data_IF_959656530959
#
_entry.id   IF_959656530959
#
_cell.length_a   1.000
_cell.length_b   1.000
_cell.length_c   1.000
_cell.angle_alpha   90.00
_cell.angle_beta   90.00
_cell.angle_gamma   90.00
#
_symmetry.space_group_name_H-M   'P 1'
#
loop_
_entity.id
_entity.type
_entity.pdbx_description
1 polymer ?
#
# COMPACT_ATOMS: atom_id res chain seq x y z
N UNK A 1 -13.65 -15.77 -7.58
CA UNK A 1 -12.34 -15.46 -7.29
C UNK A 1 -11.90 -13.98 -7.07
N UNK A 2 -10.67 -13.77 -6.72
CA UNK A 2 -10.40 -11.87 -6.46
C UNK A 2 -9.26 -12.07 -6.64
N UNK A 3 -8.65 -10.85 -7.58
CA UNK A 3 -7.30 -10.16 -7.59
C UNK A 3 -7.32 -9.00 -6.80
N UNK A 4 -5.91 -9.08 -6.20
CA UNK A 4 -5.64 -8.48 -5.38
C UNK A 4 -4.06 -8.29 -5.43
N UNK A 5 -3.80 -6.41 -5.39
CA UNK A 5 -2.14 -5.80 -5.58
C UNK A 5 -1.79 -5.66 -3.89
N UNK A 6 -0.51 -6.32 -4.10
CA UNK A 6 0.10 -6.37 -2.91
C UNK A 6 1.32 -5.55 -2.94
N UNK A 7 1.52 -4.27 -1.94
CA UNK A 7 2.91 -3.58 -1.68
C UNK A 7 3.09 -3.37 0.02
N UNK A 8 4.10 -2.88 0.35
CA UNK A 8 4.41 -2.06 1.88
C UNK A 8 4.92 -0.69 1.54
N UNK A 9 4.70 -0.41 2.44
CA UNK A 9 4.47 1.36 2.37
C UNK A 9 5.47 1.71 3.73
N UNK A 10 6.46 2.08 3.78
CA UNK A 10 7.19 2.48 4.82
C UNK A 10 6.61 4.25 5.36
N UNK A 11 6.08 4.33 6.12
CA UNK A 11 5.90 5.73 6.95
C UNK A 11 6.96 6.21 8.18
N UNK A 12 7.81 7.45 8.14
CA UNK A 12 8.15 7.29 8.96
C UNK A 12 8.10 9.41 9.44
N UNK A 13 8.95 9.35 10.82
CA UNK A 13 8.83 11.20 11.20
C UNK A 13 9.54 12.18 10.30
N UNK A 14 10.79 11.30 9.58
CA UNK A 14 11.61 12.28 8.96
C UNK A 14 10.42 13.23 7.69
N UNK A 15 10.48 14.36 7.55
CA UNK A 15 9.87 15.50 6.57
C UNK A 15 10.24 15.01 5.49
N UNK A 16 8.85 14.34 4.39
CA UNK A 16 8.93 14.15 2.96
C UNK A 16 8.65 15.72 2.81
N UNK A 17 9.41 15.81 1.63
CA UNK A 17 9.52 17.24 1.11
C UNK A 17 8.45 16.88 -0.57
N UNK A 18 7.86 17.64 -0.59
CA UNK A 18 6.90 17.60 -2.08
C UNK A 18 6.94 18.85 -2.61
N UNK A 19 6.38 19.02 -3.60
CA UNK A 19 5.70 20.22 -4.05
C UNK A 19 4.83 20.98 -3.78
N UNK A 20 5.37 22.37 -3.31
CA UNK A 20 4.33 23.56 -2.77
C UNK A 20 4.50 24.83 -4.47
N UNK A 21 3.35 25.05 -4.51
CA UNK A 21 2.64 26.30 -4.99
C UNK A 21 3.29 27.46 -3.92
N UNK A 22 4.16 28.06 -5.19
CA UNK A 22 4.25 29.42 -4.03
C UNK A 22 4.36 30.68 -5.33
N UNK A 23 4.76 31.72 -5.02
CA UNK A 23 5.02 32.94 -6.08
C UNK A 23 6.35 32.61 -6.32
N UNK A 24 6.32 32.92 -7.71
CA UNK A 24 7.25 33.21 -8.79
C UNK A 24 8.37 34.02 -7.86
N UNK A 25 9.70 32.83 -7.87
CA UNK A 25 10.64 33.50 -7.39
C UNK A 25 10.73 33.12 -6.03
N UNK A 26 10.01 32.69 -5.26
CA UNK A 26 10.18 32.16 -3.73
C UNK A 26 10.20 30.74 -3.69
N UNK A 27 11.28 30.50 -2.79
CA UNK A 27 11.51 29.57 -2.32
C UNK A 27 11.11 28.80 -1.25
N UNK A 28 9.79 27.52 -1.28
CA UNK A 28 9.57 27.41 0.03
C UNK A 28 10.50 26.87 0.60
N UNK A 29 10.66 27.50 2.05
CA UNK A 29 11.21 27.23 3.62
C UNK A 29 10.30 25.83 3.93
N UNK A 30 10.40 25.09 4.83
CA UNK A 30 10.00 24.15 5.61
C UNK A 30 10.83 23.58 6.69
N UNK A 31 10.24 22.95 7.67
CA UNK A 31 10.85 23.05 8.84
C UNK A 31 11.52 21.38 8.40
N UNK A 32 12.43 20.88 8.79
CA UNK A 32 13.16 19.37 8.33
C UNK A 32 13.01 18.83 9.31
N UNK A 33 12.38 17.99 9.81
CA UNK A 33 12.76 16.56 10.81
C UNK A 33 13.68 15.55 10.22
N UNK A 34 14.40 15.42 11.34
CA UNK A 34 15.64 13.90 10.71
C UNK A 34 15.17 12.81 11.98
N UNK A 35 14.08 12.62 12.78
CA UNK A 35 13.68 11.47 13.62
C UNK A 35 13.62 10.67 12.53
N UNK A 36 14.13 9.40 12.98
CA UNK A 36 14.27 7.97 12.03
C UNK A 36 13.20 6.78 12.50
N UNK A 37 12.18 7.29 13.48
CA UNK A 37 11.28 6.08 13.72
C UNK A 37 9.97 6.28 12.62
N UNK A 38 10.24 5.03 12.62
CA UNK A 38 9.08 4.60 11.37
C UNK A 38 8.07 2.96 11.74
N UNK A 39 7.10 3.26 10.78
CA UNK A 39 6.35 1.98 10.92
C UNK A 39 6.07 1.62 9.21
N UNK A 40 5.50 0.27 8.99
CA UNK A 40 5.40 -0.03 8.20
C UNK A 40 3.69 -0.38 7.73
N UNK A 41 3.36 -0.04 6.66
CA UNK A 41 2.07 -0.16 5.91
C UNK A 41 2.00 -1.50 4.91
N UNK A 42 1.51 -2.59 5.30
CA UNK A 42 1.26 -4.07 4.73
C UNK A 42 -0.06 -3.42 4.20
N UNK A 43 -0.60 -3.63 2.59
CA UNK A 43 -2.02 -3.16 1.69
C UNK A 43 -2.27 -4.10 0.88
N UNK A 44 -3.14 -4.68 0.78
CA UNK A 44 -3.72 -5.21 -0.24
C UNK A 44 -5.04 -4.26 -0.81
N UNK A 45 -5.06 -3.89 -2.44
CA UNK A 45 -6.18 -3.36 -3.24
C UNK A 45 -6.86 -4.33 -3.89
N UNK A 46 -8.15 -4.24 -3.81
CA UNK A 46 -8.38 -4.92 -5.49
C UNK A 46 -9.06 -3.70 -6.44
N UNK A 47 -8.29 -3.50 -7.49
CA UNK A 47 -8.80 -2.64 -8.64
C UNK A 47 -9.74 -2.58 -9.16
N UNK A 48 -10.86 -3.36 -8.63
CA UNK A 48 -11.89 -3.64 -9.93
C UNK A 48 -13.30 -3.41 -8.96
N UNK A 49 -12.88 -3.41 -7.52
CA UNK A 49 -14.09 -2.88 -6.47
C UNK A 49 -13.33 -1.55 -5.49
N UNK A 50 -12.54 -1.58 -5.24
CA UNK A 50 -11.85 -0.62 -4.13
C UNK A 50 -11.61 -1.18 -2.79
N UNK A 51 -11.56 -2.33 -2.88
CA UNK A 51 -11.94 -3.06 -1.56
C UNK A 51 -10.16 -2.85 -0.95
N UNK A 52 -9.61 -2.13 -0.02
CA UNK A 52 -8.32 -2.51 0.56
C UNK A 52 -8.74 -2.93 2.09
N UNK A 53 -7.32 -3.59 1.84
CA UNK A 53 -6.87 -4.42 3.22
C UNK A 53 -5.91 -4.04 4.08
N UNK A 54 -5.41 -2.85 5.20
CA UNK A 54 -4.59 -2.17 5.64
C UNK A 54 -4.05 -2.89 7.14
N UNK A 55 -2.71 -2.85 6.90
CA UNK A 55 -2.41 -3.52 8.31
C UNK A 55 -1.03 -2.65 8.92
N UNK A 56 -0.94 -2.24 10.01
CA UNK A 56 0.74 -1.48 10.57
C UNK A 56 1.01 -2.90 11.44
N UNK A 57 2.65 -2.41 10.72
CA UNK A 57 3.83 -3.55 11.38
C UNK A 57 5.11 -2.47 12.40
N UNK A 58 5.58 -2.82 13.07
CA UNK A 58 6.94 -2.44 13.47
C UNK A 58 8.04 -2.85 12.04
N UNK A 59 8.12 -3.65 11.74
CA UNK A 59 9.16 -4.22 10.39
C UNK A 59 8.94 -4.94 9.70
N UNK A 60 9.66 -4.78 8.53
CA UNK A 60 9.46 -5.35 6.75
C UNK A 60 10.38 -6.41 7.13
N UNK A 61 9.38 -7.57 7.25
CA UNK A 61 10.26 -8.93 6.93
C UNK A 61 9.01 -10.07 6.70
N UNK A 62 9.58 -11.41 6.84
CA UNK A 62 8.73 -12.22 6.50
C UNK A 62 7.91 -13.12 7.51
N UNK A 63 8.03 -12.78 9.30
CA UNK A 63 7.22 -12.78 9.92
C UNK A 63 5.86 -12.21 9.71
N UNK A 64 6.24 -10.62 9.78
CA UNK A 64 5.01 -9.55 9.57
C UNK A 64 4.18 -9.99 8.32
N UNK A 65 4.97 -10.35 6.93
CA UNK A 65 4.19 -10.48 5.86
C UNK A 65 3.43 -11.97 6.57
N UNK A 66 4.02 -12.72 7.06
CA UNK A 66 3.28 -13.96 7.28
C UNK A 66 1.66 -14.10 8.07
N UNK A 67 1.54 -13.03 9.00
CA UNK A 67 0.61 -12.76 9.88
C UNK A 67 -0.06 -12.16 8.81
N UNK A 68 0.13 -10.97 7.92
CA UNK A 68 -0.92 -10.23 7.50
C UNK A 68 -1.36 -10.92 6.70
N UNK A 69 -0.90 -12.28 5.79
CA UNK A 69 -1.38 -12.78 4.70
C UNK A 69 -2.78 -13.80 5.38
N UNK A 70 -1.88 -14.18 6.88
CA UNK A 70 -3.33 -14.95 7.50
C UNK A 70 -4.21 -13.98 8.24
N UNK A 71 -4.14 -12.95 8.27
CA UNK A 71 -5.43 -12.39 8.99
C UNK A 71 -6.11 -11.84 7.36
N UNK A 72 -5.39 -11.32 6.50
CA UNK A 72 -6.39 -11.43 4.99
C UNK A 72 -7.10 -12.47 4.71
N UNK A 73 -6.30 -14.07 4.83
CA UNK A 73 -7.23 -14.94 4.56
C UNK A 73 -8.16 -15.41 5.42
N UNK A 74 -8.09 -15.03 7.02
CA UNK A 74 -9.42 -15.03 7.56
C UNK A 74 -10.04 -13.85 7.78
N UNK A 75 -10.36 -12.88 7.23
CA UNK A 75 -10.92 -11.73 6.74
C UNK A 75 -11.99 -12.56 5.67
N UNK A 76 -11.27 -12.78 4.71
CA UNK A 76 -11.80 -13.16 3.57
C UNK A 76 -12.51 -15.21 3.27
N UNK A 77 -12.60 -15.45 3.93
CA UNK A 77 -12.30 -16.88 4.10
C UNK A 77 -13.37 -18.14 2.57
N UNK A 78 -14.34 -17.38 2.34
CA UNK A 78 -14.84 -17.65 1.34
C UNK A 78 -14.42 -17.44 -0.11
N UNK A 79 -13.30 -16.79 -0.56
CA UNK A 79 -12.65 -16.49 -1.89
C UNK A 79 -11.81 -17.23 -1.75
N UNK A 80 -10.86 -17.10 -3.36
CA UNK A 80 -9.67 -17.78 -3.22
C UNK A 80 -9.35 -16.14 -4.16
N UNK A 81 -7.76 -15.77 -3.90
CA UNK A 81 -7.19 -14.74 -3.51
C UNK A 81 -6.27 -14.83 -4.49
N UNK A 82 -5.86 -14.28 -6.09
CA UNK A 82 -4.80 -14.07 -6.40
C UNK A 82 -4.55 -12.55 -6.09
N UNK A 83 -3.08 -12.61 -5.53
CA UNK A 83 -2.48 -11.48 -5.07
C UNK A 83 -0.70 -11.45 -5.74
N UNK A 84 -1.39 -10.03 -6.65
CA UNK A 84 0.08 -9.43 -6.94
C UNK A 84 1.00 -9.18 -6.53
N UNK A 85 2.51 -9.19 -6.17
CA UNK A 85 3.31 -8.91 -5.42
C UNK A 85 4.68 -8.63 -6.14
N UNK A 86 5.10 -7.72 -5.65
CA UNK A 86 6.93 -7.36 -6.14
C UNK A 86 7.78 -8.78 -5.61
N UNK A 87 9.18 -8.96 -6.01
CA UNK A 87 9.85 -9.64 -6.01
C UNK A 87 10.54 -9.29 -4.94
N UNK A 88 10.52 -8.68 -3.75
CA UNK A 88 10.92 -8.52 -2.23
C UNK A 88 11.50 -10.04 -1.42
N UNK A 89 12.74 -9.76 -1.55
CA UNK A 89 13.62 -10.99 -0.78
C UNK A 89 12.77 -11.48 0.51
N UNK A 90 11.91 -11.35 1.09
CA UNK A 90 11.03 -11.77 2.51
C UNK A 90 9.62 -12.77 2.03
N UNK A 91 9.20 -12.14 0.61
CA UNK A 91 8.36 -12.74 0.05
C UNK A 91 8.88 -14.12 -0.72
N UNK A 92 9.97 -14.37 -1.04
CA UNK A 92 10.23 -15.85 -1.22
C UNK A 92 11.23 -16.92 0.09
N UNK A 93 10.72 -16.37 1.37
CA UNK A 93 11.09 -17.25 2.11
C UNK A 93 10.47 -18.43 2.33
N UNK A 94 11.86 -19.39 2.74
CA UNK A 94 11.25 -20.90 2.63
C UNK A 94 10.10 -21.01 4.13
N UNK A 95 9.93 -20.32 5.05
CA UNK A 95 9.67 -20.35 6.13
C UNK A 95 8.22 -19.90 5.92
N UNK A 96 7.82 -19.11 4.84
CA UNK A 96 6.17 -18.85 4.35
C UNK A 96 5.52 -20.06 4.03
N UNK A 97 4.04 -20.01 4.71
CA UNK A 97 3.17 -20.78 4.69
C UNK A 97 2.07 -20.10 4.22
N UNK A 98 1.74 -20.62 2.64
CA UNK A 98 0.88 -19.00 2.07
C UNK A 98 -0.83 -20.48 2.49
N UNK A 99 -1.47 -19.26 2.60
CA UNK A 99 -2.66 -19.77 3.30
C UNK A 99 -3.08 -20.39 1.77
N UNK A 100 -4.09 -21.33 2.24
CA UNK A 100 -4.85 -22.60 1.14
C UNK A 100 -6.03 -21.80 -0.11
N UNK A 101 -6.12 -20.50 0.25
CA UNK A 101 -7.28 -19.90 -0.32
C UNK A 101 -6.12 -18.22 -1.17
N UNK A 102 -4.97 -18.22 -1.02
CA UNK A 102 -4.41 -17.36 -1.59
C UNK A 102 -3.39 -18.02 -2.60
N UNK A 103 -3.50 -17.38 -3.64
CA UNK A 103 -2.43 -17.60 -4.90
C UNK A 103 -1.26 -16.35 -4.70
N UNK A 104 -0.49 -16.60 -4.79
CA UNK A 104 0.93 -15.26 -4.96
C UNK A 104 1.31 -15.29 -6.58
N UNK A 105 1.42 -14.36 -7.05
CA UNK A 105 1.70 -13.68 -8.63
C UNK A 105 2.54 -12.76 -8.49
N UNK A 106 4.01 -13.16 -8.68
CA UNK A 106 4.97 -12.35 -8.48
C UNK A 106 5.15 -11.38 -9.59
N UNK A 107 5.19 -10.21 -9.60
CA UNK A 107 5.48 -9.49 -11.03
C UNK A 107 6.60 -9.39 -11.54
N UNK A 108 6.74 -9.12 -13.14
CA UNK A 108 8.07 -8.97 -13.49
C UNK A 108 9.01 -7.86 -12.66
N UNK A 109 10.19 -8.58 -12.59
CA UNK A 109 11.28 -7.62 -12.21
C UNK A 109 11.61 -6.24 -12.23
N UNK A 110 11.74 -5.11 -11.72
CA UNK A 110 11.95 -3.62 -11.75
C UNK A 110 10.55 -3.20 -12.54
N UNK A 111 9.73 -3.48 -11.99
CA UNK A 111 7.87 -2.73 -13.07
C UNK A 111 7.10 -2.24 -11.95
N UNK A 112 7.61 -1.28 -11.41
CA UNK A 112 6.64 -1.44 -9.75
C UNK A 112 5.24 -0.28 -10.17
N UNK A 113 5.64 0.54 -11.88
CA UNK A 113 4.74 0.83 -12.39
C UNK A 113 3.25 0.01 -12.67
N UNK A 114 3.28 -1.02 -12.69
CA UNK A 114 1.95 -1.68 -12.93
C UNK A 114 1.71 -2.79 -11.59
N UNK A 115 2.22 -2.05 -10.48
CA UNK A 115 1.66 -2.23 -8.91
C UNK A 115 0.56 -1.05 -8.95
N UNK A 116 -0.72 -0.89 -9.21
CA UNK A 116 -1.61 -0.14 -8.88
C UNK A 116 -1.90 0.31 -7.12
N UNK A 117 -1.28 -0.27 -6.59
CA UNK A 117 -1.47 0.03 -4.65
C UNK A 117 -0.26 1.26 -4.55
N UNK A 118 0.60 1.73 -5.82
CA UNK A 118 1.52 2.61 -5.50
C UNK A 118 0.63 3.45 -5.47
N UNK A 119 -0.24 3.59 -6.07
CA UNK A 119 -1.09 5.18 -6.35
C UNK A 119 -2.04 5.09 -5.05
N UNK A 120 -2.46 4.26 -4.55
CA UNK A 120 -2.81 4.18 -3.38
C UNK A 120 -1.80 4.73 -2.30
N UNK A 121 -1.11 4.77 -1.84
CA UNK A 121 0.35 4.77 -1.16
C UNK A 121 0.81 6.46 -1.74
N UNK A 122 0.51 6.71 -2.42
CA UNK A 122 1.35 8.08 -3.63
C UNK A 122 -0.29 8.70 -2.75
N UNK A 123 -1.59 8.82 -2.47
CA UNK A 123 -2.44 9.62 -2.60
C UNK A 123 -2.56 9.85 -0.79
N UNK A 124 -1.95 8.57 -0.12
CA UNK A 124 -1.81 8.49 1.47
C UNK A 124 -0.52 9.72 1.52
N UNK A 125 0.52 9.26 1.17
CA UNK A 125 1.73 10.08 1.09
C UNK A 125 1.84 11.81 1.01
N UNK A 126 0.83 11.82 -0.35
CA UNK A 126 0.74 13.00 -0.45
C UNK A 126 0.21 14.09 0.37
N UNK A 127 -0.30 13.55 1.66
CA UNK A 127 -0.78 14.84 2.72
C UNK A 127 0.47 14.82 3.76
N UNK A 128 1.18 13.75 3.62
CA UNK A 128 2.39 14.12 4.80
C UNK A 128 3.74 15.31 4.28
N UNK A 129 3.56 15.73 3.04
CA UNK A 129 4.26 16.69 2.64
C UNK A 129 4.45 17.97 3.39
N UNK A 130 5.49 17.64 3.83
CA UNK A 130 5.74 19.18 4.97
C UNK A 130 5.23 19.42 6.30
N UNK A 131 4.18 18.23 6.24
CA UNK A 131 3.86 17.95 7.99
C UNK A 131 4.93 17.52 8.60
N UNK A 132 5.06 18.09 10.06
CA UNK A 132 6.31 17.85 10.92
C UNK A 132 5.26 17.09 12.11
N UNK A 133 5.85 16.15 12.97
CA UNK A 133 4.87 15.56 13.89
C UNK A 133 5.82 15.37 14.82
N UNK A 134 5.48 15.74 16.13
CA UNK A 134 6.14 15.75 17.60
C UNK A 134 6.61 13.91 17.50
N UNK A 135 5.48 13.05 17.69
CA UNK A 135 5.59 11.61 18.18
C UNK A 135 5.41 10.81 16.93
N UNK A 136 5.48 9.32 17.09
CA UNK A 136 5.06 8.72 15.98
C UNK A 136 3.79 8.17 16.14
N UNK A 137 3.22 8.36 16.97
CA UNK A 137 1.69 8.14 17.41
C UNK A 137 0.72 9.03 17.04
N UNK A 138 1.63 10.11 17.00
CA UNK A 138 0.41 11.74 15.89
C UNK A 138 0.58 11.33 14.54
N UNK A 139 1.64 11.19 14.14
CA UNK A 139 2.05 10.28 12.37
C UNK A 139 0.73 9.26 12.53
N UNK A 140 1.00 8.12 13.13
CA UNK A 140 0.11 7.11 12.83
C UNK A 140 -1.28 7.66 12.71
N UNK A 141 -1.80 8.37 13.78
CA UNK A 141 -3.12 8.94 14.20
C UNK A 141 -3.65 9.20 12.92
N UNK A 142 -2.60 10.47 12.28
CA UNK A 142 -2.77 11.22 11.31
C UNK A 142 -3.34 10.13 9.66
N UNK A 143 -2.12 9.34 9.75
CA UNK A 143 -2.62 8.35 8.75
C UNK A 143 -3.82 7.58 8.63
N UNK A 144 -3.84 7.13 9.59
CA UNK A 144 -5.29 6.19 9.97
C UNK A 144 -6.63 7.19 9.52
N UNK A 145 -6.58 8.40 10.17
CA UNK A 145 -7.12 9.32 9.74
C UNK A 145 -7.90 9.86 7.82
N UNK A 146 -6.57 9.76 7.16
CA UNK A 146 -6.28 9.87 5.74
C UNK A 146 -7.23 8.62 5.35
N UNK A 147 -6.76 7.50 5.81
CA UNK A 147 -7.04 5.95 4.90
C UNK A 147 -8.45 5.66 5.39
N UNK A 148 -9.12 6.54 6.80
CA UNK A 148 -10.40 6.12 6.91
C UNK A 148 -11.94 7.05 5.75
N UNK A 149 -11.05 7.75 5.64
CA UNK A 149 -11.45 8.64 4.29
C UNK A 149 -11.36 8.16 3.14
N UNK A 150 -10.94 7.23 2.48
CA UNK A 150 -11.14 6.51 1.44
C UNK A 150 -11.79 5.39 1.63
N UNK A 151 -13.10 5.60 0.46
CA UNK A 151 -13.97 5.06 0.19
C UNK A 151 -13.82 3.91 -1.18
N UNK A 152 -14.32 3.18 -0.94
CA UNK A 152 -13.88 2.03 -2.11
C UNK A 152 -13.97 2.61 -3.45
N UNK A 153 -14.93 3.56 -3.56
CA UNK A 153 -15.17 4.67 -5.13
C UNK A 153 -14.00 5.12 -5.51
N UNK A 154 -13.63 5.69 -4.31
CA UNK A 154 -12.28 6.86 -4.58
C UNK A 154 -11.21 5.55 -5.21
N UNK A 155 -10.85 4.97 -4.15
CA UNK A 155 -10.02 3.94 -4.57
C UNK A 155 -9.91 2.79 -5.68
N UNK A 156 -11.17 2.47 -6.35
CA UNK A 156 -11.42 2.15 -7.70
C UNK A 156 -10.86 2.97 -8.37
N UNK A 157 -11.03 4.33 -8.30
CA UNK A 157 -10.63 5.34 -9.38
C UNK A 157 -9.37 5.72 -9.04
N UNK A 158 -8.38 5.64 -8.70
CA UNK A 158 -7.13 5.49 -8.31
C UNK A 158 -6.04 4.17 -8.50
N UNK A 159 -7.35 2.98 -8.83
CA UNK A 159 -6.44 2.01 -9.26
C UNK A 159 -7.11 1.16 -10.07
N UNK A 160 -8.20 1.59 -10.15
CA UNK A 160 -8.54 0.85 -11.82
C UNK A 160 -7.73 1.36 -12.78
N UNK A 161 -7.22 1.29 -13.35
CA UNK A 161 -6.45 1.38 -14.58
C UNK A 161 -6.68 0.36 -15.71
N UNK A 162 -7.09 1.00 -16.46
CA UNK A 162 -7.62 0.34 -18.19
C UNK A 162 -6.75 -0.65 -18.44
N UNK A 163 -6.11 -0.39 -18.20
CA UNK A 163 -5.30 -1.91 -18.85
C UNK A 163 -4.87 -3.17 -17.86
N UNK A 164 -5.24 -2.90 -16.48
CA UNK A 164 -5.44 -3.96 -15.52
C UNK A 164 -7.04 -4.45 -15.73
N UNK A 165 -7.85 -3.67 -15.78
CA UNK A 165 -9.10 -3.71 -16.09
C UNK A 165 -9.57 -4.88 -17.18
N UNK A 166 -8.93 -4.40 -17.98
CA UNK A 166 -9.27 -5.32 -19.62
C UNK A 166 -8.69 -6.45 -19.20
N UNK A 167 -7.20 -6.46 -18.68
CA UNK A 167 -6.77 -8.14 -18.61
C UNK A 167 -7.81 -8.59 -17.58
N UNK A 168 -8.23 -8.48 -16.64
CA UNK A 168 -9.36 -9.14 -15.61
C UNK A 168 -10.41 -9.83 -16.67
N UNK A 169 -10.90 -8.56 -16.99
CA UNK A 169 -12.18 -8.89 -18.02
C UNK A 169 -11.97 -10.14 -18.45
N UNK A 170 -10.89 -9.85 -19.60
CA UNK A 170 -10.04 -11.01 -20.67
C UNK A 170 -10.44 -12.12 -20.29
N UNK A 171 -9.49 -12.35 -18.81
CA UNK A 171 -9.73 -13.30 -17.87
C UNK A 171 -10.80 -14.10 -16.97
N UNK A 172 -11.73 -13.67 -17.42
CA UNK A 172 -13.08 -14.04 -16.31
C UNK A 172 -12.82 -13.65 -14.83
N UNK A 173 -11.84 -12.73 -14.37
CA UNK A 173 -12.41 -11.92 -13.36
C UNK A 173 -13.33 -11.42 -12.95
N UNK A 174 -14.75 -11.36 -13.93
CA UNK A 174 -15.67 -10.90 -13.39
C UNK A 174 -16.59 -11.23 -12.59
#
# INVERSE_FOLDING_TARGET
>A
MRYWCEDESRVGLKTEAGRLITTKGTKPIGIMQWKRDNFYLYGLVEPLTGEYFIWEFSHLNAVCFQIFLEKFSATYPQDIHIIQLDNGAFHFSQHLQIPENIILLFQPPHTPQVNPIERLWEEVKRHLAWESFGALDELREFIWQRLDKLNTSIVASITGWDFILDALFASNFS
#
